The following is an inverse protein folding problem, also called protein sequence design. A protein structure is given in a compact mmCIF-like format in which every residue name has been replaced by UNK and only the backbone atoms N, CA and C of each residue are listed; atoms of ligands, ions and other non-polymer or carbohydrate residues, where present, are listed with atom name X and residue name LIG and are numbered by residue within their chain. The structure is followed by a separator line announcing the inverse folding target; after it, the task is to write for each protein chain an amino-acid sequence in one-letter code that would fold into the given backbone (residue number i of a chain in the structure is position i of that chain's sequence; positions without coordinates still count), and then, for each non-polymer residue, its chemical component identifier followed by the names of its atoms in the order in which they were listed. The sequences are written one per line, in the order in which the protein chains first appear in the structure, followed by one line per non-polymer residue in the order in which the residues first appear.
data_IF_831380193721
#
_entry.id   IF_831380193721
#
_cell.length_a   1.000
_cell.length_b   1.000
_cell.length_c   1.000
_cell.angle_alpha   90.00
_cell.angle_beta   90.00
_cell.angle_gamma   90.00
#
_symmetry.space_group_name_H-M   'P 1'
#
loop_
_entity.id
_entity.type
_entity.pdbx_description
1 polymer ?
#
# COMPACT_ATOMS: atom_id res chain seq x y z
N UNK A 1 17.54 14.28 -8.56
CA UNK A 1 16.82 13.43 -7.32
C UNK A 1 16.53 14.28 -6.66
N UNK A 2 14.95 14.56 -6.12
CA UNK A 2 14.89 15.63 -5.36
C UNK A 2 14.34 14.74 -3.77
N UNK A 3 14.75 14.85 -3.29
CA UNK A 3 14.44 14.20 -1.95
C UNK A 3 13.11 14.35 -1.26
N UNK A 4 12.21 13.87 -1.35
CA UNK A 4 10.59 14.95 -0.78
C UNK A 4 10.30 14.23 0.58
N UNK A 5 11.20 15.24 1.41
CA UNK A 5 11.37 14.65 2.71
C UNK A 5 10.88 15.91 2.89
N UNK A 6 9.82 16.68 3.63
CA UNK A 6 9.34 17.71 4.59
C UNK A 6 10.36 17.24 5.55
N UNK A 7 11.21 18.13 6.10
CA UNK A 7 12.35 18.14 7.24
C UNK A 7 11.60 18.10 8.58
N UNK A 8 11.96 17.68 9.84
CA UNK A 8 11.19 17.52 10.93
C UNK A 8 10.67 18.67 11.65
N UNK A 9 11.55 19.94 11.44
CA UNK A 9 10.73 21.18 11.85
C UNK A 9 9.91 21.31 10.84
N UNK A 10 9.56 21.22 9.38
CA UNK A 10 8.75 21.86 8.32
C UNK A 10 7.17 21.16 8.99
N UNK A 11 7.84 19.75 9.60
CA UNK A 11 5.98 19.16 9.79
C UNK A 11 5.74 19.74 11.00
N UNK A 12 6.29 20.43 12.02
CA UNK A 12 6.08 20.79 13.24
C UNK A 12 5.09 22.03 13.50
N UNK A 13 5.89 22.87 12.44
CA UNK A 13 4.98 24.38 12.06
C UNK A 13 3.57 23.92 11.12
N UNK A 14 3.37 23.09 11.01
CA UNK A 14 2.50 23.06 10.68
C UNK A 14 0.71 22.29 11.01
N UNK A 15 0.22 23.14 10.53
CA UNK A 15 -1.61 23.36 10.97
C UNK A 15 -2.27 22.12 11.27
N UNK A 16 -2.52 21.83 12.12
CA UNK A 16 -2.96 20.19 12.13
C UNK A 16 -4.34 19.66 10.72
N UNK A 17 -4.61 20.44 10.53
CA UNK A 17 -5.51 20.50 8.61
C UNK A 17 -4.49 20.00 7.55
N UNK A 18 -3.17 19.80 7.61
CA UNK A 18 -2.63 19.73 7.03
C UNK A 18 -1.83 17.74 7.23
N UNK A 19 -3.06 17.39 8.21
CA UNK A 19 -2.93 16.03 8.35
C UNK A 19 -4.04 15.12 7.84
N UNK A 20 -4.03 14.27 7.74
CA UNK A 20 -5.14 13.39 7.67
C UNK A 20 -5.97 12.88 9.23
N UNK A 21 -4.83 12.52 9.60
CA UNK A 21 -5.05 12.13 11.35
C UNK A 21 -4.23 13.02 12.11
N UNK A 22 -4.73 14.61 12.78
CA UNK A 22 -3.91 15.35 13.58
C UNK A 22 -3.56 14.95 14.87
N UNK A 23 -4.20 14.08 15.51
CA UNK A 23 -3.96 13.69 16.88
C UNK A 23 -3.06 13.05 17.22
N UNK A 24 -2.88 12.07 15.79
CA UNK A 24 -1.20 11.27 16.02
C UNK A 24 -0.42 11.85 14.99
N UNK A 25 -0.62 13.18 14.25
CA UNK A 25 0.02 13.47 12.99
C UNK A 25 0.38 12.86 11.97
N UNK A 26 0.02 11.97 11.52
CA UNK A 26 0.05 11.05 10.78
C UNK A 26 -0.72 11.05 9.07
N UNK A 27 -0.29 10.49 8.18
CA UNK A 27 -0.58 10.58 7.10
C UNK A 27 -0.59 12.58 5.93
N UNK A 28 0.26 13.37 6.02
CA UNK A 28 0.51 14.33 5.73
C UNK A 28 0.08 14.57 4.41
N UNK A 29 -0.76 15.50 3.99
CA UNK A 29 -1.92 16.09 3.10
C UNK A 29 -1.16 17.57 1.96
N UNK A 30 0.72 17.46 2.10
CA UNK A 30 1.31 18.59 1.29
C UNK A 30 1.27 18.68 0.18
N UNK A 31 0.88 17.17 -0.82
CA UNK A 31 1.53 17.66 -2.25
C UNK A 31 0.83 16.03 -2.21
N UNK A 32 0.52 16.28 -3.64
CA UNK A 32 0.25 14.92 -4.62
C UNK A 32 0.92 13.36 -4.05
N UNK A 33 2.29 12.89 -3.28
CA UNK A 33 2.39 11.86 -3.41
C UNK A 33 2.03 11.60 -2.04
N UNK A 34 2.13 12.63 -0.89
CA UNK A 34 1.50 12.71 0.31
C UNK A 34 0.36 12.07 0.45
N UNK A 35 -0.58 12.85 -0.31
CA UNK A 35 -2.04 12.40 -0.36
C UNK A 35 -2.19 11.20 -0.89
N UNK A 36 -1.62 10.43 -2.12
CA UNK A 36 -1.55 8.95 -2.82
C UNK A 36 -1.32 8.38 -1.92
N UNK A 37 -0.19 8.37 -0.97
CA UNK A 37 0.40 7.49 -0.10
C UNK A 37 -0.73 7.49 1.14
N UNK A 38 -1.10 8.44 1.42
CA UNK A 38 -1.87 8.29 2.76
C UNK A 38 -3.45 7.58 2.14
N UNK A 39 -4.35 7.38 1.05
CA UNK A 39 -4.61 6.95 0.39
C UNK A 39 -4.34 5.32 0.26
N UNK A 40 -3.26 4.89 0.31
CA UNK A 40 -2.38 4.07 0.38
C UNK A 40 -2.37 2.96 1.25
N UNK A 41 -2.44 3.53 2.45
CA UNK A 41 -2.14 3.28 3.70
C UNK A 41 -2.86 3.81 4.90
N UNK A 42 -4.01 3.86 4.69
CA UNK A 42 -4.81 4.29 5.64
C UNK A 42 -5.74 3.38 6.50
N UNK A 43 -5.56 2.06 5.82
CA UNK A 43 -5.77 1.20 6.97
C UNK A 43 -4.70 0.67 8.26
N UNK A 44 -3.49 0.97 7.42
CA UNK A 44 -2.15 0.75 8.47
C UNK A 44 -2.07 1.69 9.77
N UNK A 45 -3.00 2.90 9.84
CA UNK A 45 -2.87 3.93 11.18
C UNK A 45 -4.26 3.44 12.10
N UNK A 46 -3.62 2.76 13.19
CA UNK A 46 -3.80 2.22 14.45
C UNK A 46 -4.20 3.43 15.50
N UNK A 47 -5.01 3.02 16.57
CA UNK A 47 -5.67 3.86 17.53
C UNK A 47 -5.79 4.81 17.61
N UNK A 48 -7.09 4.31 16.07
CA UNK A 48 -7.82 5.78 15.56
C UNK A 48 -9.48 5.71 15.70
N UNK A 49 -9.90 6.21 16.15
CA UNK A 49 -11.74 5.66 16.24
C UNK A 49 -12.54 5.70 14.53
N UNK A 50 -13.54 4.93 14.57
CA UNK A 50 -13.57 5.49 13.16
C UNK A 50 -14.26 6.64 12.63
N UNK A 51 -14.95 7.74 13.93
CA UNK A 51 -15.15 9.19 13.69
C UNK A 51 -13.93 9.92 12.77
N UNK A 52 -12.60 9.62 13.68
CA UNK A 52 -11.76 9.53 12.94
C UNK A 52 -11.08 9.56 11.87
N UNK A 53 -11.15 8.01 11.69
CA UNK A 53 -10.92 8.03 9.96
C UNK A 53 -12.35 8.17 9.18
N UNK A 54 -13.46 9.00 9.27
CA UNK A 54 -14.03 9.39 8.52
C UNK A 54 -14.04 10.85 8.48
N UNK A 55 -13.28 11.85 9.34
CA UNK A 55 -12.87 12.86 9.21
C UNK A 55 -11.98 12.79 8.74
N UNK A 56 -10.59 11.87 8.53
CA UNK A 56 -9.23 11.69 7.63
C UNK A 56 -9.54 11.56 6.48
N UNK A 57 -10.70 10.54 6.01
CA UNK A 57 -11.04 10.59 4.71
C UNK A 57 -11.97 11.84 4.36
N UNK A 58 -12.64 12.39 4.95
CA UNK A 58 -13.02 13.62 4.66
C UNK A 58 -11.63 14.66 3.89
N UNK A 59 -10.95 14.94 5.04
CA UNK A 59 -9.34 15.65 4.87
C UNK A 59 -9.07 15.14 3.17
N UNK A 60 -8.67 13.88 3.49
CA UNK A 60 -7.63 13.55 2.08
C UNK A 60 -8.64 13.75 0.85
N UNK A 61 -9.43 13.13 0.72
CA UNK A 61 -11.06 13.60 -0.44
C UNK A 61 -10.57 15.33 -1.01
N UNK A 62 -10.44 16.06 0.20
CA UNK A 62 -10.48 17.73 0.07
C UNK A 62 -8.87 17.70 -0.96
N UNK A 63 -7.82 17.38 -0.19
CA UNK A 63 -6.42 17.27 -0.58
C UNK A 63 -6.37 16.96 -1.99
N UNK A 64 -7.08 15.84 -2.01
CA UNK A 64 -7.61 14.90 -3.86
C UNK A 64 -7.31 15.65 -4.61
N UNK A 65 -9.00 16.29 -4.42
CA UNK A 65 -9.39 17.05 -5.49
C UNK A 65 -8.74 18.49 -5.70
N UNK A 66 -8.18 18.99 -4.68
CA UNK A 66 -6.65 19.74 -4.58
C UNK A 66 -5.45 19.76 -5.76
N UNK A 67 -5.31 18.69 -5.34
CA UNK A 67 -4.37 18.12 -6.25
C UNK A 67 -4.62 17.05 -7.62
N UNK A 68 -5.58 17.29 -8.01
CA UNK A 68 -6.38 16.74 -8.57
C UNK A 68 -6.06 15.20 -9.14
N UNK A 69 -6.05 14.51 -7.89
CA UNK A 69 -6.27 12.55 -7.20
C UNK A 69 -7.04 12.72 -7.58
N UNK A 70 -7.34 11.60 -8.39
CA UNK A 70 -8.92 10.92 -8.70
C UNK A 70 -9.21 9.72 -7.72
N UNK A 71 -9.78 10.20 -7.08
CA UNK A 71 -10.82 9.03 -5.91
C UNK A 71 -11.61 8.50 -6.21
N UNK A 72 -12.35 7.45 -6.32
CA UNK A 72 -13.15 6.48 -6.92
C UNK A 72 -14.40 5.92 -5.73
N UNK A 73 -13.32 6.07 -4.36
CA UNK A 73 -13.70 5.06 -3.10
C UNK A 73 -14.93 6.31 -2.63
N UNK A 74 -15.75 6.11 -2.08
CA UNK A 74 -17.25 6.27 -0.95
C UNK A 74 -17.08 6.94 0.11
N UNK A 75 -16.42 5.46 0.32
CA UNK A 75 -16.26 5.26 2.14
C UNK A 75 -14.59 5.00 2.38
N UNK A 76 -14.37 5.57 3.49
CA UNK A 76 -12.70 5.36 4.07
C UNK A 76 -13.15 3.63 4.43
N UNK A 77 -13.61 2.60 4.54
CA UNK A 77 -13.63 1.34 4.57
C UNK A 77 -12.88 0.97 3.18
N UNK A 78 -12.94 1.78 2.16
CA UNK A 78 -12.36 1.16 1.04
C UNK A 78 -10.88 1.57 0.69
N UNK A 79 -10.76 2.64 1.38
CA UNK A 79 -8.80 2.87 1.13
C UNK A 79 -8.25 2.26 2.13
N UNK A 80 -7.07 1.98 2.24
CA UNK A 80 -5.65 1.12 2.36
C UNK A 80 -5.92 -0.48 2.40
N UNK A 81 -6.93 -0.87 1.65
CA UNK A 81 -7.12 -2.16 1.19
C UNK A 81 -6.25 -2.17 -0.14
N UNK A 82 -5.14 -3.67 0.07
CA UNK A 82 -4.45 -3.80 -1.34
C UNK A 82 -5.61 -3.84 -2.07
N UNK A 83 -5.25 -3.12 -3.32
CA UNK A 83 -6.11 -3.57 -4.74
C UNK A 83 -6.00 -5.02 -5.28
N UNK A 84 -7.02 -5.65 -5.08
CA UNK A 84 -7.41 -7.32 -4.97
C UNK A 84 -6.33 -7.55 -6.56
N UNK A 85 -5.79 -6.60 -7.42
CA UNK A 85 -5.01 -6.79 -8.13
C UNK A 85 -3.30 -6.91 -7.85
N UNK A 86 -2.74 -6.07 -6.81
CA UNK A 86 -1.74 -5.94 -6.73
C UNK A 86 -0.95 -7.33 -5.67
N UNK A 87 -1.22 -8.31 -6.14
CA UNK A 87 -0.53 -9.46 -5.64
C UNK A 87 0.66 -8.42 -4.60
N UNK A 88 0.66 -8.80 -3.04
CA UNK A 88 1.66 -8.13 -2.35
C UNK A 88 3.35 -9.15 -3.12
N UNK A 89 4.26 -8.60 -3.74
CA UNK A 89 5.39 -8.88 -3.64
C UNK A 89 5.95 -9.91 -2.81
N UNK A 90 5.47 -9.60 -1.24
CA UNK A 90 6.33 -10.40 -0.11
C UNK A 90 5.07 -12.06 -0.03
N UNK A 91 4.38 -11.79 -0.93
CA UNK A 91 3.95 -13.44 -1.36
C UNK A 91 4.57 -14.36 -1.44
N UNK A 92 4.74 -15.74 -0.47
CA UNK A 92 6.08 -16.65 -1.19
C UNK A 92 5.57 -17.26 -2.47
N UNK A 93 5.51 -17.05 -3.58
CA UNK A 93 5.26 -17.50 -4.99
C UNK A 93 4.57 -18.46 -4.98
N UNK A 94 3.36 -18.29 -5.46
CA UNK A 94 2.06 -19.55 -5.67
C UNK A 94 2.38 -20.46 -5.86
N UNK A 95 2.38 -21.85 -5.63
CA UNK A 95 2.17 -23.36 -6.53
C UNK A 95 2.61 -23.22 -7.87
N UNK A 96 1.13 -22.55 -8.49
CA UNK A 96 0.46 -22.35 -9.81
C UNK A 96 1.91 -21.73 -10.56
N UNK A 97 2.69 -20.29 -9.83
CA UNK A 97 3.61 -19.93 -10.54
C UNK A 97 5.37 -21.26 -10.49
N UNK A 98 5.16 -21.47 -9.61
CA UNK A 98 6.67 -22.30 -9.56
C UNK A 98 6.30 -23.24 -10.35
N UNK A 99 4.93 -23.85 -10.56
CA UNK A 99 4.65 -25.07 -11.63
C UNK A 99 4.97 -24.58 -12.82
N UNK A 100 4.38 -23.53 -13.34
CA UNK A 100 4.45 -22.82 -14.53
C UNK A 100 6.15 -22.85 -14.74
N UNK A 101 6.67 -21.84 -13.77
CA UNK A 101 8.28 -21.70 -14.48
C UNK A 101 9.05 -23.54 -14.18
N UNK A 102 8.82 -24.22 -13.71
CA UNK A 102 9.26 -25.56 -13.84
C UNK A 102 8.78 -26.30 -14.60
N UNK A 103 7.82 -25.94 -15.16
CA UNK A 103 7.30 -25.99 -16.79
C UNK A 103 8.37 -25.68 -17.80
N UNK A 104 8.51 -24.69 -17.64
CA UNK A 104 8.95 -23.86 -18.53
C UNK A 104 10.70 -24.22 -18.68
N UNK A 105 11.02 -24.55 -17.15
CA UNK A 105 12.69 -25.38 -17.50
C UNK A 105 12.87 -26.56 -17.73
N UNK A 106 11.55 -27.28 -17.60
CA UNK A 106 11.82 -28.75 -18.37
C UNK A 106 12.33 -29.31 -17.30
N UNK A 107 11.80 -29.28 -15.94
CA UNK A 107 12.10 -30.00 -14.71
C UNK A 107 11.21 -31.12 -14.60
N UNK A 108 11.91 -32.24 -14.69
CA UNK A 108 10.97 -33.51 -14.74
C UNK A 108 10.12 -33.85 -13.36
N UNK A 109 9.37 -34.70 -13.30
CA UNK A 109 8.58 -34.91 -11.91
C UNK A 109 7.61 -33.83 -10.98
N UNK A 110 7.81 -32.75 -11.92
CA UNK A 110 7.09 -31.29 -11.09
C UNK A 110 6.01 -31.53 -10.63
N UNK A 111 4.73 -32.64 -11.22
CA UNK A 111 3.33 -32.87 -10.95
C UNK A 111 3.46 -33.45 -9.36
N UNK A 112 4.32 -34.12 -8.89
CA UNK A 112 4.50 -34.80 -7.90
C UNK A 112 4.96 -33.83 -6.93
N UNK A 113 5.54 -32.84 -6.98
CA UNK A 113 6.58 -32.27 -6.16
C UNK A 113 5.91 -30.99 -5.01
N UNK A 114 5.98 -30.69 -4.11
CA UNK A 114 5.37 -29.89 -3.30
C UNK A 114 5.60 -28.38 -3.33
N UNK A 115 5.23 -27.30 -3.02
CA UNK A 115 5.68 -25.87 -3.29
C UNK A 115 6.56 -25.66 -2.66
N UNK A 116 7.34 -26.22 -1.83
CA UNK A 116 8.76 -26.27 -1.46
C UNK A 116 10.14 -27.01 -2.44
N UNK A 117 9.83 -28.44 -2.61
CA UNK A 117 10.30 -28.98 -3.82
C UNK A 117 10.53 -28.37 -5.12
N UNK A 118 9.38 -27.66 -5.18
CA UNK A 118 9.22 -26.82 -7.05
C UNK A 118 10.20 -25.80 -6.35
N UNK A 119 10.17 -24.89 -5.24
CA UNK A 119 10.93 -23.32 -5.21
C UNK A 119 12.74 -23.81 -4.83
N UNK A 120 13.01 -25.53 -4.07
CA UNK A 120 14.86 -26.27 -4.74
C UNK A 120 14.73 -25.87 -5.74
N UNK A 121 13.69 -27.27 -6.90
CA UNK A 121 14.04 -27.47 -7.90
C UNK A 121 14.38 -26.23 -9.18
N UNK A 122 13.90 -25.16 -9.21
CA UNK A 122 14.15 -24.20 -9.54
C UNK A 122 15.72 -23.33 -9.17
N UNK A 123 15.93 -23.53 -8.01
CA UNK A 123 17.37 -22.02 -7.93
C UNK A 123 18.09 -23.62 -8.34
N UNK A 124 18.05 -25.19 -8.85
CA UNK A 124 19.24 -25.57 -8.70
C UNK A 124 19.38 -26.23 -10.67
N UNK A 125 18.92 -25.23 -11.41
CA UNK A 125 18.61 -25.60 -12.57
C UNK A 125 18.74 -24.16 -13.58
#
# INVERSE_FOLDING_TARGET
MADNTLDAADRDAMPDSKFAFPRVRKEPLNDANHVRNAIARFDQVRDVSDKERDEAFRRIKKAAAKFGIEMTESSWHELGKPSAGRKSSDKPRSKATLYSEAQRRGIQGRSKMTKAELEKALEKG
#
